data_IF_373231023626
#
_entry.id   IF_373231023626
#
_cell.length_a   1.000
_cell.length_b   1.000
_cell.length_c   1.000
_cell.angle_alpha   90.00
_cell.angle_beta   90.00
_cell.angle_gamma   90.00
#
_symmetry.space_group_name_H-M   'P 1'
#
loop_
_entity.id
_entity.type
_entity.pdbx_description
1 polymer ?
#
# COMPACT_ATOMS: atom_id res chain seq x y z
N UNK A 1 3.65 -24.14 -2.85
CA UNK A 1 4.66 -22.95 -2.95
C UNK A 1 4.20 -22.02 -3.70
N UNK A 2 3.77 -22.56 -4.82
CA UNK A 2 2.91 -21.73 -6.43
C UNK A 2 2.33 -20.49 -6.11
N UNK A 3 0.92 -21.24 -5.30
CA UNK A 3 -0.04 -20.46 -4.92
C UNK A 3 0.15 -19.58 -3.92
N UNK A 4 1.29 -19.55 -2.70
CA UNK A 4 1.23 -18.80 -1.89
C UNK A 4 2.00 -17.18 -2.96
N UNK A 5 2.80 -17.84 -4.22
CA UNK A 5 3.40 -16.61 -4.88
C UNK A 5 2.75 -15.43 -5.41
N UNK A 6 1.27 -16.08 -5.91
CA UNK A 6 0.45 -15.78 -6.89
C UNK A 6 -0.61 -14.76 -6.15
N UNK A 7 -0.12 -14.84 -4.76
CA UNK A 7 -1.47 -13.80 -3.77
C UNK A 7 -0.91 -12.57 -3.44
N UNK A 8 0.38 -12.61 -3.53
CA UNK A 8 1.38 -11.25 -3.27
C UNK A 8 1.08 -10.02 -4.41
N UNK A 9 0.56 -10.48 -5.57
CA UNK A 9 0.21 -9.08 -6.46
C UNK A 9 -1.33 -9.53 -7.35
N UNK A 10 -1.87 -8.59 -7.27
CA UNK A 10 -3.33 -8.58 -7.61
C UNK A 10 -3.08 -8.87 -8.84
N UNK A 11 -4.03 -10.48 -9.67
CA UNK A 11 -4.05 -10.69 -11.43
C UNK A 11 -4.35 -9.36 -11.75
N UNK A 12 -5.51 -8.99 -11.36
CA UNK A 12 -6.38 -7.91 -12.05
C UNK A 12 -5.09 -6.61 -12.35
N UNK A 13 -4.68 -5.82 -11.31
CA UNK A 13 -3.39 -5.38 -11.37
C UNK A 13 -2.43 -5.22 -12.35
N UNK A 14 -2.00 -6.62 -12.49
CA UNK A 14 -1.07 -6.96 -13.76
C UNK A 14 -1.62 -6.76 -15.00
N UNK A 15 -2.72 -7.54 -15.35
CA UNK A 15 -3.35 -7.61 -16.04
C UNK A 15 -3.81 -6.36 -16.79
N UNK A 16 -4.26 -5.07 -15.54
CA UNK A 16 -4.82 -3.98 -16.08
C UNK A 16 -3.69 -3.14 -16.33
N UNK A 17 -2.43 -3.29 -15.75
CA UNK A 17 -1.01 -2.13 -15.90
C UNK A 17 -0.53 -3.14 -17.40
N UNK A 18 -1.01 -3.93 -17.95
CA UNK A 18 -0.05 -4.45 -19.04
C UNK A 18 -0.61 -3.83 -20.24
N UNK A 19 -2.41 -3.66 -19.95
CA UNK A 19 -3.22 -3.30 -20.99
C UNK A 19 -2.45 -1.67 -21.45
N UNK A 20 -2.43 -1.43 -20.44
CA UNK A 20 -2.09 0.59 -20.23
C UNK A 20 -0.77 0.84 -20.92
N UNK A 21 0.08 -0.15 -20.46
CA UNK A 21 1.38 -0.20 -21.31
C UNK A 21 1.20 -0.90 -22.70
N UNK A 22 0.66 -1.28 -23.19
CA UNK A 22 0.10 -1.57 -24.72
C UNK A 22 -0.16 -0.68 -25.06
N UNK A 23 -1.37 0.27 -24.52
CA UNK A 23 -1.87 1.54 -25.18
C UNK A 23 -0.87 2.74 -25.30
N UNK A 24 0.13 2.81 -24.71
CA UNK A 24 0.96 3.56 -24.62
C UNK A 24 1.97 3.46 -25.93
N UNK A 25 2.46 1.58 -25.75
CA UNK A 25 3.49 1.62 -26.68
C UNK A 25 3.47 2.12 -28.76
N UNK A 26 2.10 2.66 -28.92
CA UNK A 26 2.61 3.22 -30.19
C UNK A 26 2.05 5.19 -29.78
N UNK A 27 1.52 5.54 -28.99
CA UNK A 27 1.35 6.99 -28.33
C UNK A 27 2.44 7.26 -27.86
N UNK A 28 2.66 6.94 -26.87
CA UNK A 28 3.52 7.41 -25.95
C UNK A 28 4.64 6.30 -25.40
N UNK A 29 5.70 5.91 -26.40
CA UNK A 29 6.46 4.43 -26.35
C UNK A 29 7.66 5.47 -25.03
N UNK A 30 7.54 6.39 -24.69
CA UNK A 30 8.67 6.67 -23.16
C UNK A 30 7.98 6.46 -21.87
N UNK A 31 6.17 6.81 -21.59
CA UNK A 31 5.62 6.32 -20.52
C UNK A 31 5.43 5.05 -20.78
N UNK A 32 5.24 3.89 -21.94
CA UNK A 32 5.65 2.69 -21.78
C UNK A 32 6.76 1.98 -21.54
N UNK A 33 7.91 2.61 -21.52
CA UNK A 33 9.14 2.23 -21.07
C UNK A 33 9.57 2.56 -19.69
N UNK A 34 8.46 3.81 -19.07
CA UNK A 34 8.55 4.13 -17.47
C UNK A 34 8.29 3.24 -17.15
N UNK A 35 6.60 2.84 -17.46
CA UNK A 35 5.74 1.94 -16.88
C UNK A 35 6.04 0.52 -16.89
N UNK A 36 6.45 0.14 -17.73
CA UNK A 36 7.48 -1.10 -17.86
C UNK A 36 8.45 -1.04 -16.77
N UNK A 37 9.62 -0.17 -16.66
CA UNK A 37 10.76 0.03 -15.57
C UNK A 37 9.76 -0.36 -14.48
N UNK A 38 8.55 0.46 -13.83
CA UNK A 38 8.09 0.31 -12.66
C UNK A 38 7.26 -1.39 -11.96
N UNK A 39 6.73 -1.53 -13.47
CA UNK A 39 6.20 -3.09 -13.02
C UNK A 39 7.57 -3.80 -12.75
N UNK A 40 8.79 -4.00 -13.41
CA UNK A 40 9.79 -4.74 -13.01
C UNK A 40 10.50 -4.78 -11.92
N UNK A 41 10.50 -3.30 -11.36
CA UNK A 41 11.03 -2.96 -9.75
C UNK A 41 9.80 -3.87 -8.76
N UNK A 42 8.20 -3.53 -9.29
CA UNK A 42 7.81 -4.31 -8.43
C UNK A 42 7.60 -6.02 -8.04
N UNK A 43 7.89 -6.22 -9.65
CA UNK A 43 8.11 -7.72 -9.57
C UNK A 43 9.21 -8.34 -9.11
N UNK A 44 10.33 -7.71 -8.68
CA UNK A 44 11.50 -7.77 -8.86
C UNK A 44 11.47 -8.19 -7.21
N UNK A 45 10.15 -7.01 -6.32
CA UNK A 45 10.10 -7.49 -4.67
C UNK A 45 9.62 -8.31 -4.64
N UNK A 46 8.78 -8.60 -5.65
CA UNK A 46 7.89 -10.09 -5.18
C UNK A 46 8.73 -11.22 -4.86
N UNK A 47 9.82 -11.50 -5.42
CA UNK A 47 10.71 -12.42 -5.55
C UNK A 47 11.35 -12.46 -4.51
N UNK A 48 12.04 -11.03 -4.23
CA UNK A 48 12.90 -10.79 -2.83
C UNK A 48 12.77 -11.01 -1.70
N UNK A 49 11.31 -11.18 -1.66
CA UNK A 49 10.72 -11.59 -0.08
C UNK A 49 11.13 -13.11 1.12
N UNK A 50 13.02 -12.78 0.80
CA UNK A 50 13.48 -13.89 1.30
C UNK A 50 13.45 -13.08 3.05
N UNK A 51 13.30 -11.93 3.53
CA UNK A 51 14.24 -11.07 4.65
C UNK A 51 12.82 -11.09 5.44
N UNK A 52 12.36 -11.44 6.63
CA UNK A 52 11.69 -10.90 7.25
C UNK A 52 10.91 -9.49 7.98
N UNK A 53 12.24 -8.75 8.22
CA UNK A 53 12.17 -7.23 7.80
C UNK A 53 12.62 -6.62 6.55
N UNK A 54 12.22 -5.86 6.24
CA UNK A 54 12.96 -4.35 4.98
C UNK A 54 12.85 -2.79 5.91
N UNK A 55 13.68 -1.81 5.64
CA UNK A 55 13.85 -1.11 5.61
C UNK A 55 12.21 -0.03 5.33
N UNK A 56 11.76 0.62 6.10
CA UNK A 56 10.04 1.58 5.48
C UNK A 56 10.57 2.34 4.17
N UNK A 57 12.02 2.75 3.75
CA UNK A 57 12.65 3.36 2.78
C UNK A 57 12.18 2.24 1.76
N UNK A 58 12.69 1.06 1.27
CA UNK A 58 12.77 -0.12 1.02
C UNK A 58 10.99 -0.14 0.56
N UNK A 59 10.16 -0.47 1.01
CA UNK A 59 8.57 -0.46 1.77
C UNK A 59 8.11 0.46 0.93
N UNK A 60 8.85 1.99 0.74
CA UNK A 60 8.03 3.02 0.05
C UNK A 60 8.66 3.45 -0.93
N UNK A 61 9.87 3.08 -1.47
CA UNK A 61 10.54 2.76 -2.97
C UNK A 61 9.33 1.84 -3.66
N UNK A 62 8.39 0.38 -3.34
CA UNK A 62 7.95 -0.18 -3.76
C UNK A 62 6.39 0.41 -4.40
N UNK A 63 5.63 1.24 -3.11
CA UNK A 63 5.01 2.23 -3.13
C UNK A 63 5.01 2.88 -3.80
N UNK A 64 5.80 3.76 -4.44
CA UNK A 64 6.30 4.49 -5.48
C UNK A 64 6.05 3.84 -6.81
N UNK A 65 6.94 3.15 -7.04
CA UNK A 65 6.81 2.66 -8.36
C UNK A 65 4.92 1.90 -8.53
N UNK A 66 4.47 1.33 -7.62
CA UNK A 66 3.09 1.37 -7.70
C UNK A 66 2.36 2.49 -7.96
N UNK A 67 2.17 3.45 -7.09
CA UNK A 67 1.52 4.75 -7.53
C UNK A 67 1.60 5.63 -8.92
N UNK A 68 2.86 5.50 -9.42
CA UNK A 68 2.91 6.07 -10.88
C UNK A 68 2.60 5.41 -11.67
N UNK A 69 2.62 3.83 -11.83
CA UNK A 69 1.90 3.43 -12.48
C UNK A 69 -0.04 3.71 -12.47
N UNK A 70 -0.21 3.80 -10.91
CA UNK A 70 -1.53 4.37 -10.84
C UNK A 70 -1.83 5.50 -11.29
N UNK A 71 -1.10 6.59 -11.33
CA UNK A 71 -1.08 8.22 -11.88
C UNK A 71 -1.38 7.94 -13.26
N UNK A 72 -0.83 6.87 -13.54
CA UNK A 72 -0.92 7.22 -15.49
C UNK A 72 -2.81 6.38 -15.77
N UNK A 73 -3.16 5.63 -14.92
CA UNK A 73 -5.00 4.97 -14.99
C UNK A 73 -5.99 5.72 -14.37
N UNK A 74 -5.54 6.82 -13.40
CA UNK A 74 -5.95 8.13 -13.05
C UNK A 74 -6.35 9.19 -13.53
N UNK A 75 -4.85 9.65 -14.34
CA UNK A 75 -4.64 10.98 -14.96
C UNK A 75 -4.75 12.00 -13.87
N UNK A 76 -5.07 12.84 -14.65
CA UNK A 76 -4.76 14.38 -13.41
C UNK A 76 -5.63 14.35 -12.13
N UNK A 77 -6.73 13.21 -12.02
CA UNK A 77 -7.59 13.07 -11.09
C UNK A 77 -7.37 12.48 -9.94
N UNK A 78 -5.88 11.92 -9.89
CA UNK A 78 -5.23 11.34 -8.69
C UNK A 78 -4.04 12.28 -8.13
N UNK A 79 -4.21 12.91 -7.04
CA UNK A 79 -3.29 13.11 -6.18
C UNK A 79 -2.70 12.95 -4.63
N UNK A 80 -1.54 12.73 -4.67
CA UNK A 80 -0.50 11.76 -3.68
C UNK A 80 0.00 12.96 -2.91
N UNK A 81 -0.08 12.57 -1.66
CA UNK A 81 0.61 13.16 -1.01
C UNK A 81 1.30 12.38 0.65
N UNK A 82 2.87 12.61 -0.04
CA UNK A 82 3.69 11.44 1.03
C UNK A 82 4.69 11.89 1.79
N UNK A 83 3.86 12.36 3.15
CA UNK A 83 4.54 12.79 4.55
C UNK A 83 5.67 11.96 5.29
N UNK A 84 6.64 11.55 5.29
CA UNK A 84 7.54 10.49 6.07
C UNK A 84 8.85 11.06 6.77
N UNK A 85 8.40 10.88 8.13
CA UNK A 85 9.39 11.73 9.48
C UNK A 85 11.15 10.80 8.21
N UNK A 86 11.94 11.81 7.71
CA UNK A 86 13.14 11.12 7.74
C UNK A 86 13.98 10.06 8.76
N UNK A 87 13.84 10.29 10.04
CA UNK A 87 14.06 9.51 10.87
C UNK A 87 13.38 8.05 11.03
N UNK A 88 12.13 7.67 10.20
CA UNK A 88 11.96 6.45 9.99
C UNK A 88 12.20 5.39 8.62
N UNK A 89 13.04 6.37 7.64
CA UNK A 89 13.06 5.92 6.64
C UNK A 89 14.35 4.49 7.24
N UNK A 90 15.00 4.13 7.75
CA UNK A 90 16.01 2.93 8.27
C UNK A 90 14.86 2.00 8.87
N UNK A 91 13.92 2.26 9.93
CA UNK A 91 12.54 1.62 10.35
C UNK A 91 12.48 -0.03 10.20
N UNK A 92 12.77 -0.96 10.76
CA UNK A 92 12.53 -2.33 10.26
C UNK A 92 10.88 -2.31 10.68
N UNK A 93 10.28 -2.82 9.12
CA UNK A 93 9.47 -3.63 9.11
C UNK A 93 8.65 -5.08 8.19
N UNK A 94 8.10 -5.33 8.41
CA UNK A 94 8.15 -6.64 7.64
C UNK A 94 7.26 -6.04 6.15
N UNK A 95 7.59 -6.60 5.27
CA UNK A 95 7.76 -6.28 3.64
C UNK A 95 6.04 -6.76 3.39
N UNK A 96 5.45 -5.99 2.61
CA UNK A 96 3.83 -5.47 2.61
C UNK A 96 3.27 -5.89 3.45
N UNK A 97 3.81 -4.10 4.10
CA UNK A 97 3.10 -3.98 5.63
C UNK A 97 2.06 -2.92 4.92
N UNK A 98 2.59 -1.53 4.17
CA UNK A 98 1.40 -0.62 3.71
C UNK A 98 0.70 -1.07 1.98
N UNK A 99 1.85 -1.70 1.33
CA UNK A 99 1.28 -1.45 0.11
C UNK A 99 0.41 -2.41 0.02
N UNK A 100 -0.72 -3.51 0.76
CA UNK A 100 -1.78 -3.63 0.41
C UNK A 100 -2.97 -3.03 0.68
N UNK A 101 -2.41 -1.54 2.07
CA UNK A 101 -3.40 -0.57 1.93
C UNK A 101 -3.76 0.37 1.49
N UNK A 102 -2.70 0.57 0.78
CA UNK A 102 -2.56 1.44 -0.56
C UNK A 102 -3.39 0.80 -1.41
N UNK A 103 -3.51 -0.09 -1.99
CA UNK A 103 -3.72 -0.77 -2.82
C UNK A 103 -5.22 -0.97 -3.03
N UNK A 104 -5.71 -1.01 -1.50
CA UNK A 104 -7.09 -0.88 -1.18
C UNK A 104 -7.93 0.51 -1.35
N UNK A 105 -6.73 1.23 -0.91
CA UNK A 105 -7.58 2.82 -0.87
C UNK A 105 -7.55 3.16 -2.23
N UNK A 106 -6.80 2.70 -3.31
CA UNK A 106 -6.90 3.09 -4.74
C UNK A 106 -7.85 2.21 -5.25
N UNK A 107 -7.96 1.17 -5.29
CA UNK A 107 -8.90 0.32 -5.83
C UNK A 107 -10.49 -0.20 -5.24
N UNK A 108 -10.31 0.45 -3.94
CA UNK A 108 -11.68 0.56 -3.50
C UNK A 108 -12.66 1.36 -3.17
N UNK A 109 -11.11 2.01 -2.47
CA UNK A 109 -11.57 3.74 -2.22
C UNK A 109 -11.82 5.06 -3.30
N UNK A 110 -10.64 5.18 -4.30
CA UNK A 110 -10.93 5.86 -5.08
C UNK A 110 -11.04 5.44 -6.16
N UNK A 111 -10.79 4.49 -7.30
CA UNK A 111 -11.64 4.09 -8.28
C UNK A 111 -12.84 4.50 -8.67
N UNK A 112 -14.14 3.99 -8.03
CA UNK A 112 -14.93 4.17 -7.93
C UNK A 112 -15.87 6.15 -8.23
N UNK A 113 -14.70 6.81 -7.99
CA UNK A 113 -14.53 8.23 -7.65
C UNK A 113 -14.19 9.04 -9.00
N UNK A 114 -15.14 9.78 -9.27
CA UNK A 114 -15.39 10.43 -10.53
C UNK A 114 -14.16 11.65 -10.89
N UNK A 115 -13.49 12.14 -9.74
CA UNK A 115 -12.81 13.47 -9.56
C UNK A 115 -12.40 13.81 -8.29
N UNK A 116 -11.25 14.22 -8.26
CA UNK A 116 -10.36 14.77 -6.96
C UNK A 116 -10.22 13.83 -5.78
N UNK A 117 -9.79 12.62 -6.35
CA UNK A 117 -9.07 11.33 -5.76
C UNK A 117 -7.65 11.88 -5.17
N UNK A 118 -7.47 11.77 -3.65
CA UNK A 118 -6.76 12.59 -2.87
C UNK A 118 -6.14 11.22 -1.97
N UNK A 119 -4.86 10.57 -2.11
CA UNK A 119 -4.32 9.59 -0.77
C UNK A 119 -3.48 9.91 -0.37
N UNK A 120 -3.20 10.08 0.77
CA UNK A 120 -2.32 10.93 1.81
C UNK A 120 -1.24 9.61 2.45
N UNK A 121 0.03 9.52 2.19
CA UNK A 121 0.90 8.66 3.60
C UNK A 121 1.67 9.29 4.03
N UNK A 122 1.45 9.22 5.58
CA UNK A 122 2.48 9.67 6.59
C UNK A 122 3.37 8.39 7.60
N UNK A 123 4.23 9.05 7.87
CA UNK A 123 4.70 8.69 9.11
C UNK A 123 5.29 9.48 10.11
N UNK A 124 5.15 9.18 11.67
CA UNK A 124 5.94 10.00 12.50
C UNK A 124 6.04 8.76 13.58
N UNK A 125 6.98 9.71 13.89
CA UNK A 125 7.76 8.92 15.68
C UNK A 125 6.90 9.31 16.64
N UNK A 126 6.62 8.22 17.20
CA UNK A 126 5.93 8.74 18.82
C UNK A 126 6.82 7.99 19.85
N UNK A 127 6.20 8.54 21.30
CA UNK A 127 6.69 8.42 22.44
C UNK A 127 6.24 6.40 22.10
N UNK A 128 5.83 5.83 22.01
CA UNK A 128 5.34 4.52 21.65
C UNK A 128 5.44 4.03 20.68
N UNK A 129 6.70 4.25 19.83
CA UNK A 129 6.63 3.81 18.62
C UNK A 129 6.52 4.40 17.54
N UNK A 130 6.81 4.01 15.93
CA UNK A 130 6.01 4.92 14.94
C UNK A 130 4.50 4.49 14.57
N UNK A 131 4.16 5.37 13.84
CA UNK A 131 3.06 5.39 13.58
C UNK A 131 3.01 5.89 11.93
N UNK A 132 2.09 4.72 11.16
CA UNK A 132 2.42 4.89 9.71
C UNK A 132 1.09 4.95 9.36
N UNK A 133 0.26 5.51 8.19
CA UNK A 133 -0.70 6.27 8.15
C UNK A 133 -1.50 6.42 6.94
N UNK A 134 -1.96 5.81 6.01
CA UNK A 134 -2.54 5.93 4.68
C UNK A 134 -4.06 6.27 4.87
N UNK A 135 -4.73 7.77 4.21
CA UNK A 135 -5.75 7.82 4.12
C UNK A 135 -6.35 8.34 2.45
N UNK A 136 -7.18 7.72 2.32
CA UNK A 136 -7.86 8.85 1.08
C UNK A 136 -9.43 8.83 1.11
N UNK A 137 -9.68 10.07 0.11
CA UNK A 137 -11.27 10.74 0.42
C UNK A 137 -11.90 10.58 -0.69
N UNK A 138 -11.99 8.50 -0.20
CA UNK A 138 -12.57 7.65 -1.52
C UNK A 138 -14.23 7.57 -1.08
N UNK A 139 -14.62 6.61 -1.39
CA UNK A 139 -16.24 6.15 -1.15
C UNK A 139 -16.11 5.87 0.20
N UNK A 140 -15.28 6.21 0.79
CA UNK A 140 -15.50 5.21 1.85
C UNK A 140 -16.04 3.70 2.08
N UNK A 141 -16.35 2.91 3.74
CA UNK A 141 -16.82 1.66 3.66
C UNK A 141 -18.23 1.80 5.20
N UNK A 142 -18.85 1.41 4.93
CA UNK A 142 -20.37 1.09 5.67
C UNK A 142 -20.12 0.31 6.87
N UNK A 143 -20.49 1.32 8.00
CA UNK A 143 -20.30 0.32 8.97
C UNK A 143 -20.53 -1.28 9.23
N UNK A 144 -21.17 -1.39 8.41
CA UNK A 144 -21.99 -2.91 8.51
C UNK A 144 -20.58 -3.87 8.29
N UNK A 145 -19.97 -3.43 6.93
CA UNK A 145 -18.75 -4.09 5.93
C UNK A 145 -17.33 -3.98 6.90
N UNK A 146 -17.39 -2.84 7.68
CA UNK A 146 -16.19 -2.13 8.43
C UNK A 146 -15.95 -3.46 9.34
N UNK A 147 -17.31 -3.43 10.04
CA UNK A 147 -17.09 -4.74 11.48
C UNK A 147 -16.85 -5.95 10.69
N UNK A 148 -17.57 -6.46 9.49
CA UNK A 148 -16.75 -7.80 8.86
C UNK A 148 -15.40 -8.08 8.54
N UNK A 149 -14.65 -6.87 7.73
CA UNK A 149 -13.22 -6.75 7.42
C UNK A 149 -12.47 -7.08 8.24
N UNK A 150 -12.31 -7.49 9.12
CA UNK A 150 -11.37 -7.85 10.14
C UNK A 150 -12.17 -9.00 10.74
N UNK A 151 -12.96 -10.27 10.52
CA UNK A 151 -13.24 -10.86 10.35
C UNK A 151 -13.48 -12.22 9.20
N UNK A 152 -13.97 -11.64 7.99
CA UNK A 152 -14.05 -11.94 6.58
C UNK A 152 -12.69 -12.63 5.63
N UNK A 153 -12.62 -13.68 5.18
CA UNK A 153 -11.39 -14.00 4.85
C UNK A 153 -11.55 -13.33 2.83
N UNK A 154 -12.21 -12.84 3.04
CA UNK A 154 -12.72 -12.22 0.96
C UNK A 154 -11.43 -11.04 1.16
N UNK A 155 -11.41 -10.32 1.90
CA UNK A 155 -9.88 -9.39 2.23
C UNK A 155 -8.80 -9.59 2.41
N UNK A 156 -7.90 -10.71 1.95
CA UNK A 156 -6.89 -11.71 2.34
C UNK A 156 -5.58 -10.08 2.47
N UNK A 157 -5.30 -9.43 2.24
CA UNK A 157 -4.31 -8.28 2.00
C UNK A 157 -4.45 -7.56 2.98
N UNK A 158 -5.39 -7.03 3.99
CA UNK A 158 -5.89 -6.23 4.93
C UNK A 158 -5.60 -7.23 6.19
N UNK A 159 -6.16 -8.57 6.19
CA UNK A 159 -6.25 -9.24 7.36
C UNK A 159 -5.19 -9.66 7.58
N UNK A 160 -4.31 -9.97 6.63
CA UNK A 160 -3.26 -10.54 6.96
C UNK A 160 -2.07 -10.02 7.39
N UNK A 161 -2.01 -8.23 7.24
CA UNK A 161 -1.28 -7.59 7.82
C UNK A 161 -1.90 -7.28 9.43
N UNK A 162 -3.30 -7.07 9.33
CA UNK A 162 -3.57 -7.12 11.06
C UNK A 162 -3.01 -8.27 11.65
N UNK A 163 -3.31 -9.58 11.10
CA UNK A 163 -2.76 -10.78 11.86
C UNK A 163 -1.69 -10.76 12.30
N UNK A 164 -1.04 -10.74 10.92
CA UNK A 164 0.73 -10.45 10.81
C UNK A 164 1.18 -9.38 12.09
N UNK A 165 0.80 -8.50 12.04
CA UNK A 165 1.74 -7.18 12.79
C UNK A 165 1.62 -7.58 14.90
N UNK A 166 0.08 -8.16 14.81
CA UNK A 166 -0.53 -8.52 16.52
C UNK A 166 0.49 -9.89 16.29
N UNK A 167 0.83 -10.76 15.59
CA UNK A 167 1.78 -12.01 15.97
C UNK A 167 2.88 -11.75 16.37
N UNK A 168 3.32 -10.61 15.46
CA UNK A 168 4.52 -10.21 15.63
C UNK A 168 4.80 -9.35 16.96
N UNK A 169 4.34 -7.91 17.26
CA UNK A 169 4.16 -7.16 17.95
C UNK A 169 3.43 -6.92 19.22
N UNK A 170 1.98 -8.17 19.28
CA UNK A 170 1.31 -8.12 20.19
C UNK A 170 0.62 -6.28 20.87
N UNK A 171 -0.37 -6.41 21.78
CA UNK A 171 -1.11 -4.94 22.37
C UNK A 171 0.57 -4.27 22.78
N UNK A 172 -0.03 -3.26 22.33
CA UNK A 172 -0.94 -2.50 21.87
C UNK A 172 -1.04 -1.99 20.45
N UNK A 173 0.13 -2.50 20.11
CA UNK A 173 0.45 -2.63 18.01
C UNK A 173 -0.69 -3.07 17.37
N UNK A 174 -0.63 -2.70 15.94
CA UNK A 174 -0.80 -3.56 15.11
C UNK A 174 -1.91 -2.57 14.08
N UNK A 175 -3.22 -2.91 13.14
CA UNK A 175 -3.97 -2.10 12.33
C UNK A 175 -4.91 -1.85 13.25
N UNK A 176 -5.45 -0.21 13.12
CA UNK A 176 -6.27 0.53 12.97
C UNK A 176 -7.05 0.90 11.62
N UNK A 177 -8.63 0.55 11.27
CA UNK A 177 -9.15 1.52 10.16
C UNK A 177 -10.33 2.17 10.66
N UNK A 178 -10.82 3.29 10.24
CA UNK A 178 -11.67 4.09 10.51
C UNK A 178 -11.82 4.32 8.93
N UNK A 179 -13.40 4.64 8.59
CA UNK A 179 -14.14 4.89 7.37
C UNK A 179 -15.47 5.11 7.81
N UNK A 180 -15.97 6.43 6.85
CA UNK A 180 -17.14 6.72 6.70
C UNK A 180 -17.79 6.78 5.37
N UNK A 181 -18.86 6.20 5.03
CA UNK A 181 -19.38 6.37 3.52
C UNK A 181 -19.14 7.94 2.91
N UNK A 182 -18.78 8.15 1.89
CA UNK A 182 -18.68 9.51 0.99
C UNK A 182 -17.33 10.06 1.90
N UNK A 183 -16.52 9.73 2.56
CA UNK A 183 -15.76 10.72 3.51
C UNK A 183 -14.06 10.24 3.35
N UNK A 184 -14.17 8.57 2.82
CA UNK A 184 -12.91 8.14 3.08
C UNK A 184 -12.47 6.77 3.97
N UNK A 185 -11.34 6.61 3.98
CA UNK A 185 -11.07 5.17 4.67
C UNK A 185 -9.21 5.88 5.51
N UNK A 186 -9.12 5.56 6.56
CA UNK A 186 -8.13 5.52 7.43
C UNK A 186 -7.57 4.71 7.66
N UNK A 187 -6.77 4.40 7.28
CA UNK A 187 -5.66 3.14 8.08
C UNK A 187 -4.07 3.35 8.65
N UNK A 188 -4.20 3.00 9.81
CA UNK A 188 -2.96 3.58 11.41
C UNK A 188 -2.31 2.61 11.33
N UNK A 189 -1.10 2.09 11.11
CA UNK A 189 -0.23 1.26 11.63
C UNK A 189 0.35 2.00 12.62
N UNK A 190 0.60 0.80 14.36
CA UNK A 190 1.09 1.44 15.23
C UNK A 190 2.58 0.42 15.28
N UNK A 191 3.35 0.47 15.07
CA UNK A 191 4.44 -0.53 15.39
C UNK A 191 5.54 -0.12 16.14
N UNK A 192 6.24 -1.21 16.93
CA UNK A 192 7.84 -0.51 18.00
C UNK A 192 8.73 0.35 16.78
N UNK A 193 8.98 1.20 17.59
CA UNK A 193 10.08 1.51 16.72
C UNK A 193 11.39 1.04 17.41
N UNK A 194 12.54 0.51 15.95
CA UNK A 194 13.58 -0.10 16.27
C UNK A 194 14.36 0.52 15.11
N UNK A 195 15.28 1.26 15.15
CA UNK A 195 16.45 1.67 14.52
C UNK A 195 17.45 1.05 14.39
N UNK A 196 18.37 -0.13 13.25
CA UNK A 196 19.51 -0.63 13.42
C UNK A 196 20.33 0.84 14.05
N UNK A 197 20.65 0.74 15.32
CA UNK A 197 21.83 1.42 15.55
C UNK A 197 22.95 0.23 15.04
N UNK A 198 23.55 1.00 14.43
CA UNK A 198 24.72 0.26 13.45
C UNK A 198 25.68 0.06 15.04
N UNK A 199 26.17 -1.20 15.18
CA UNK A 199 26.78 -1.48 16.39
C UNK A 199 28.65 -1.57 15.28
#
# INVERSE_FOLDING_TARGET
RFNALQSQIQPHFLYNTLNTIMSFCRTNPETARTLLAHLATLMQRCFDNRTEFISLKSEMDGIIAYLEIAKVRFGSRLAVDIDIDPALEQAQIPPLTLQPLVENALDHGLFPKISDCRLTINGRLTKEGMVLCIQDNGVGIAPQKLAGLMTESDRIGVTNVSQRLRSLYGEPYGLSITSHPDAGTQASIRIPFESKVSA
#
